data_IF_417173291965
#
_entry.id   IF_417173291965
#
_cell.length_a   1.000
_cell.length_b   1.000
_cell.length_c   1.000
_cell.angle_alpha   90.00
_cell.angle_beta   90.00
_cell.angle_gamma   90.00
#
_symmetry.space_group_name_H-M   'P 1'
#
loop_
_entity.id
_entity.type
_entity.pdbx_description
1 polymer ?
#
# COMPACT_ATOMS: atom_id res chain seq x y z
N UNK A 1 41.84 -4.13 -6.62
CA UNK A 1 41.62 -5.83 -6.51
C UNK A 1 42.43 -6.12 -8.06
N UNK A 2 43.12 -7.31 -8.84
CA UNK A 2 42.98 -7.63 -9.58
C UNK A 2 42.27 -8.70 -9.35
N UNK A 3 41.69 -8.69 -11.31
CA UNK A 3 40.07 -9.57 -11.43
C UNK A 3 40.34 -9.89 -12.71
N UNK A 4 39.70 -11.15 -13.05
CA UNK A 4 39.41 -11.93 -14.56
C UNK A 4 38.15 -11.49 -14.93
N UNK A 5 38.27 -10.88 -16.21
CA UNK A 5 37.02 -10.81 -16.97
C UNK A 5 36.95 -12.17 -17.70
N UNK A 6 35.36 -12.60 -17.62
CA UNK A 6 34.91 -13.38 -18.65
C UNK A 6 33.87 -12.84 -18.72
N UNK A 7 33.00 -13.69 -20.03
CA UNK A 7 32.20 -13.53 -20.69
C UNK A 7 30.71 -13.66 -19.78
N UNK A 8 29.85 -13.23 -19.55
CA UNK A 8 28.81 -13.30 -18.84
C UNK A 8 28.08 -15.04 -19.10
N UNK A 9 27.93 -16.14 -18.04
CA UNK A 9 27.55 -16.91 -18.64
C UNK A 9 26.25 -17.26 -18.97
N UNK A 10 25.24 -16.63 -18.54
CA UNK A 10 24.03 -16.76 -18.99
C UNK A 10 23.08 -16.42 -20.44
N UNK A 11 24.25 -14.86 -20.45
CA UNK A 11 24.34 -14.61 -21.63
C UNK A 11 25.54 -13.65 -22.30
N UNK A 12 26.43 -14.36 -23.54
CA UNK A 12 27.57 -13.21 -23.69
C UNK A 12 27.38 -12.04 -24.37
N UNK A 13 25.87 -11.70 -24.81
CA UNK A 13 25.73 -10.17 -24.99
C UNK A 13 26.16 -9.31 -24.30
N UNK A 14 25.29 -10.06 -22.55
CA UNK A 14 25.57 -8.48 -21.39
C UNK A 14 27.25 -8.69 -20.98
N UNK A 15 27.53 -7.74 -20.10
CA UNK A 15 28.90 -6.90 -20.26
C UNK A 15 29.47 -8.14 -18.88
N UNK A 16 30.58 -8.13 -19.18
CA UNK A 16 31.65 -8.87 -18.44
C UNK A 16 31.46 -9.46 -17.23
N UNK A 17 31.28 -10.79 -16.80
CA UNK A 17 31.66 -10.95 -15.61
C UNK A 17 33.05 -10.14 -14.89
N UNK A 18 33.18 -10.28 -13.88
CA UNK A 18 34.39 -9.73 -12.81
C UNK A 18 34.78 -10.74 -12.00
N UNK A 19 35.73 -11.81 -12.12
CA UNK A 19 35.91 -12.87 -11.13
C UNK A 19 37.38 -12.25 -9.78
N UNK A 20 36.65 -12.45 -9.06
CA UNK A 20 38.04 -11.75 -7.55
C UNK A 20 38.50 -12.58 -7.26
N UNK A 21 39.55 -13.39 -6.68
CA UNK A 21 40.04 -13.95 -5.64
C UNK A 21 39.73 -14.05 -4.59
N UNK A 22 38.48 -14.77 -3.58
CA UNK A 22 38.01 -14.86 -2.39
C UNK A 22 39.05 -14.03 -1.27
N UNK A 23 40.63 -14.98 -1.47
CA UNK A 23 41.46 -14.14 -0.03
C UNK A 23 41.82 -12.76 -0.41
N UNK A 24 41.80 -12.49 -1.20
CA UNK A 24 41.78 -10.77 -1.76
C UNK A 24 41.16 -10.11 -1.49
N UNK A 25 39.91 -10.09 -1.13
CA UNK A 25 38.06 -9.73 -1.06
C UNK A 25 37.83 -9.80 0.37
N UNK A 26 38.54 -10.83 1.37
CA UNK A 26 38.96 -10.99 2.35
C UNK A 26 39.33 -10.29 3.40
N UNK A 27 40.88 -10.25 2.50
CA UNK A 27 41.98 -9.42 3.09
C UNK A 27 41.52 -7.77 3.10
N UNK A 28 40.78 -7.33 2.02
CA UNK A 28 40.35 -5.95 1.72
C UNK A 28 38.89 -5.65 2.52
N UNK A 29 38.45 -6.69 2.62
CA UNK A 29 37.32 -6.45 3.56
C UNK A 29 37.43 -6.01 5.32
N UNK A 30 38.68 -7.17 5.64
CA UNK A 30 39.44 -6.73 6.92
C UNK A 30 39.30 -5.35 6.91
N UNK A 31 40.33 -4.66 5.93
CA UNK A 31 41.00 -3.45 5.80
C UNK A 31 39.98 -2.19 5.71
N UNK A 32 38.80 -3.04 5.20
CA UNK A 32 37.77 -1.76 5.20
C UNK A 32 36.72 -1.45 6.36
N UNK A 33 36.38 -2.95 7.12
CA UNK A 33 35.26 -2.48 7.71
C UNK A 33 36.39 -2.99 9.34
N UNK A 34 37.56 -3.13 9.23
CA UNK A 34 38.48 -3.33 10.59
C UNK A 34 38.67 -4.76 11.17
N UNK A 35 37.22 -5.40 11.73
CA UNK A 35 37.28 -6.49 12.25
C UNK A 35 36.17 -7.67 11.61
N UNK A 36 36.39 -8.76 11.37
CA UNK A 36 35.31 -10.00 11.04
C UNK A 36 33.91 -9.41 11.90
N UNK A 37 34.27 -9.15 13.00
CA UNK A 37 32.97 -8.83 13.70
C UNK A 37 32.05 -7.85 13.23
N UNK A 38 32.24 -6.90 13.09
CA UNK A 38 32.19 -5.72 12.06
C UNK A 38 31.15 -5.65 10.67
N UNK A 39 31.66 -6.94 10.12
CA UNK A 39 31.32 -7.15 8.70
C UNK A 39 30.03 -8.15 9.41
N UNK A 40 30.47 -9.10 10.02
CA UNK A 40 28.92 -9.65 10.40
C UNK A 40 28.04 -8.84 11.37
N UNK A 41 28.27 -7.97 11.97
CA UNK A 41 27.34 -7.51 12.55
C UNK A 41 26.69 -6.09 11.73
N UNK A 42 27.22 -5.88 10.87
CA UNK A 42 26.68 -5.41 9.42
C UNK A 42 26.11 -5.95 8.03
N UNK A 43 26.06 -7.48 8.07
CA UNK A 43 25.55 -8.28 7.67
C UNK A 43 24.11 -8.70 8.48
N UNK A 44 24.14 -8.83 9.54
CA UNK A 44 22.98 -8.97 9.92
C UNK A 44 22.04 -7.65 9.85
N UNK A 45 22.51 -6.74 10.26
CA UNK A 45 21.88 -5.82 9.89
C UNK A 45 20.81 -5.24 8.69
N UNK A 46 21.47 -5.76 7.99
CA UNK A 46 21.32 -5.65 6.26
C UNK A 46 20.00 -6.72 6.34
N UNK A 47 20.33 -7.83 6.77
CA UNK A 47 18.99 -9.01 6.66
C UNK A 47 17.75 -8.29 7.27
N UNK A 48 18.12 -7.82 8.26
CA UNK A 48 17.10 -7.31 9.44
C UNK A 48 16.48 -6.17 8.15
N UNK A 49 16.94 -5.49 8.29
CA UNK A 49 16.59 -4.18 7.26
C UNK A 49 15.76 -5.26 5.97
N UNK A 50 16.46 -6.09 5.62
CA UNK A 50 15.48 -6.41 4.09
C UNK A 50 14.39 -7.54 4.57
N UNK A 51 14.21 -8.07 6.09
CA UNK A 51 13.71 -8.35 6.21
C UNK A 51 12.01 -7.42 6.77
N UNK A 52 12.41 -6.57 7.69
CA UNK A 52 11.80 -5.30 7.41
C UNK A 52 10.75 -4.95 6.43
N UNK A 53 11.95 -4.47 5.61
CA UNK A 53 11.35 -3.44 4.34
C UNK A 53 10.17 -4.38 3.39
N UNK A 54 10.19 -5.72 3.22
CA UNK A 54 9.71 -6.63 2.90
C UNK A 54 8.12 -6.81 3.31
N UNK A 55 8.15 -6.65 4.59
CA UNK A 55 7.00 -6.71 5.06
C UNK A 55 6.11 -5.27 5.18
N UNK A 56 7.12 -4.35 5.34
CA UNK A 56 6.37 -3.14 5.15
C UNK A 56 6.03 -2.72 3.70
N UNK A 57 6.05 -3.68 2.67
CA UNK A 57 6.03 -3.34 1.23
C UNK A 57 4.74 -4.39 0.71
N UNK A 58 4.86 -5.61 1.79
CA UNK A 58 3.47 -6.27 2.22
C UNK A 58 2.51 -5.84 2.59
N UNK A 59 2.15 -4.51 3.85
CA UNK A 59 1.40 -4.57 4.34
C UNK A 59 1.00 -3.28 3.55
N UNK A 60 1.99 -2.62 2.81
CA UNK A 60 1.57 -0.98 1.99
C UNK A 60 0.62 -1.83 0.65
N UNK A 61 1.26 -2.58 0.09
CA UNK A 61 0.29 -3.72 -0.82
C UNK A 61 -1.08 -3.87 -0.23
N UNK A 62 -1.14 -4.38 0.93
CA UNK A 62 -2.59 -4.85 1.74
C UNK A 62 -3.33 -3.93 2.13
N UNK A 63 -2.98 -2.71 2.18
CA UNK A 63 -3.55 -1.51 2.72
C UNK A 63 -4.39 -0.61 1.09
N UNK A 64 -3.10 -0.47 0.42
CA UNK A 64 -3.98 -0.38 -1.44
C UNK A 64 -5.26 -0.87 -1.49
N UNK A 65 -4.85 -2.39 -1.64
CA UNK A 65 -5.93 -3.28 -1.89
C UNK A 65 -7.35 -2.93 -1.26
N UNK A 66 -7.09 -3.31 0.09
CA UNK A 66 -8.39 -2.66 1.10
C UNK A 66 -9.06 -1.22 0.61
N UNK A 67 -8.00 -0.70 0.50
CA UNK A 67 -8.54 0.99 -0.35
C UNK A 67 -9.85 0.97 -1.62
N UNK A 68 -8.70 -0.03 -2.58
CA UNK A 68 -9.31 -0.22 -3.71
C UNK A 68 -10.96 -0.79 -3.82
N UNK A 69 -10.73 -1.63 -2.62
CA UNK A 69 -12.62 -2.52 -2.32
C UNK A 69 -13.61 -1.51 -1.99
N UNK A 70 -13.08 -0.49 -0.75
CA UNK A 70 -13.66 0.34 -0.21
C UNK A 70 -13.94 1.72 -1.39
N UNK A 71 -13.60 1.53 -2.06
CA UNK A 71 -13.76 2.57 -3.34
C UNK A 71 -14.77 2.28 -4.17
N UNK A 72 -14.95 0.61 -4.49
CA UNK A 72 -15.57 0.05 -5.00
C UNK A 72 -17.21 0.42 -4.43
N UNK A 73 -17.19 -0.19 -3.37
CA UNK A 73 -18.45 -0.21 -2.60
C UNK A 73 -19.09 1.09 -2.34
N UNK A 74 -18.17 1.83 -2.29
CA UNK A 74 -18.66 3.96 -1.67
C UNK A 74 -18.22 4.37 -2.43
N UNK A 75 -19.29 4.99 -3.65
CA UNK A 75 -19.18 5.67 -4.77
C UNK A 75 -19.82 6.67 -4.27
N UNK A 76 -18.81 7.56 -3.53
CA UNK A 76 -19.31 9.28 -3.62
C UNK A 76 -20.06 9.68 -4.85
N UNK A 77 -20.06 9.81 -5.66
CA UNK A 77 -21.13 10.32 -6.69
C UNK A 77 -22.61 9.69 -6.84
N UNK A 78 -23.03 8.61 -6.16
CA UNK A 78 -23.94 8.01 -5.90
C UNK A 78 -24.64 9.10 -5.14
N UNK A 79 -24.48 9.85 -3.89
CA UNK A 79 -25.04 10.62 -2.71
C UNK A 79 -24.14 12.07 -3.21
N UNK A 80 -24.34 12.30 -4.42
CA UNK A 80 -23.57 13.92 -4.85
C UNK A 80 -24.87 14.63 -3.72
N UNK A 81 -24.33 15.60 -3.41
CA UNK A 81 -25.14 16.79 -2.39
C UNK A 81 -26.39 16.96 -3.33
N UNK A 82 -27.45 17.06 -3.28
CA UNK A 82 -28.56 17.53 -3.92
C UNK A 82 -29.68 18.15 -3.26
N UNK A 83 -29.83 19.09 -3.57
CA UNK A 83 -31.18 19.43 -2.65
C UNK A 83 -32.21 18.90 -3.10
N UNK A 84 -33.22 18.51 -1.34
CA UNK A 84 -33.97 17.30 -1.40
C UNK A 84 -35.70 17.98 -2.16
N UNK A 85 -36.28 18.18 -2.83
CA UNK A 85 -36.85 17.99 -3.39
C UNK A 85 -38.24 17.16 -2.96
N UNK A 86 -39.11 17.36 -1.91
CA UNK A 86 -39.88 16.53 -1.13
C UNK A 86 -41.16 16.66 -1.97
N UNK A 87 -42.07 15.05 -1.97
CA UNK A 87 -42.85 14.84 -2.90
C UNK A 87 -44.20 15.09 -1.80
N UNK A 88 -45.72 14.66 -2.41
CA UNK A 88 -47.01 14.74 -1.26
C UNK A 88 -46.81 14.16 0.26
N UNK A 89 -46.59 14.77 1.26
CA UNK A 89 -47.13 14.15 2.11
C UNK A 89 -48.28 13.50 2.46
N UNK A 90 -47.74 12.41 4.06
CA UNK A 90 -48.49 11.31 3.78
C UNK A 90 -48.76 11.31 5.28
N UNK A 91 -49.90 11.34 5.72
CA UNK A 91 -50.17 11.84 7.20
C UNK A 91 -50.40 10.60 7.97
N UNK A 92 -49.97 10.22 9.32
CA UNK A 92 -49.96 9.03 9.96
C UNK A 92 -50.59 9.12 10.78
N UNK A 93 -51.54 8.56 11.20
CA UNK A 93 -52.91 8.36 12.08
C UNK A 93 -52.66 7.88 13.76
N UNK A 94 -52.01 7.36 13.47
CA UNK A 94 -51.47 6.22 14.93
C UNK A 94 -50.45 7.69 15.66
N UNK A 95 -49.61 8.21 14.98
CA UNK A 95 -48.24 9.31 15.52
C UNK A 95 -48.78 10.26 15.24
N UNK A 96 -49.84 10.73 15.12
CA UNK A 96 -50.45 12.33 14.59
C UNK A 96 -49.28 12.86 13.95
N UNK A 97 -48.07 12.20 12.73
CA UNK A 97 -47.07 12.70 12.46
C UNK A 97 -47.59 12.79 10.87
N UNK A 98 -46.59 13.83 9.74
CA UNK A 98 -46.60 13.55 8.83
C UNK A 98 -45.22 13.61 8.10
N UNK A 99 -45.08 12.28 7.07
CA UNK A 99 -44.08 12.10 6.67
C UNK A 99 -44.01 12.61 5.26
N UNK A 100 -42.67 12.76 4.68
CA UNK A 100 -42.62 12.96 3.13
C UNK A 100 -41.42 12.48 2.38
N UNK A 101 -41.15 12.05 1.23
CA UNK A 101 -39.92 11.08 1.04
C UNK A 101 -39.61 12.37 -0.38
N UNK A 102 -38.11 12.62 -0.27
CA UNK A 102 -37.27 13.21 -1.39
C UNK A 102 -37.87 12.46 -2.83
N UNK A 103 -38.03 13.03 -3.16
CA UNK A 103 -38.28 12.11 -5.41
C UNK A 103 -37.24 11.64 -5.78
N UNK A 104 -35.74 12.52 -5.41
CA UNK A 104 -34.39 12.49 -6.44
C UNK A 104 -33.15 10.89 -5.42
N UNK A 105 -34.07 10.81 -4.07
CA UNK A 105 -32.72 10.42 -3.19
C UNK A 105 -34.05 9.53 -1.96
N UNK A 106 -33.52 8.28 -1.24
CA UNK A 106 -34.19 7.66 -0.37
C UNK A 106 -34.21 8.39 1.00
N UNK A 107 -33.76 9.35 1.27
CA UNK A 107 -34.36 10.40 2.43
C UNK A 107 -35.85 10.57 2.56
N UNK A 108 -36.57 10.25 3.88
CA UNK A 108 -37.39 10.49 4.53
C UNK A 108 -37.24 11.60 5.83
N UNK A 109 -38.04 12.69 5.79
CA UNK A 109 -38.16 13.41 6.90
C UNK A 109 -39.45 13.18 7.24
N UNK A 110 -39.78 13.28 8.80
CA UNK A 110 -41.07 13.06 9.70
C UNK A 110 -41.27 14.68 10.33
N UNK A 111 -42.28 15.23 10.41
CA UNK A 111 -42.64 16.10 10.99
C UNK A 111 -44.04 16.49 11.56
N UNK A 112 -43.90 17.06 12.20
CA UNK A 112 -45.19 18.05 13.00
C UNK A 112 -46.22 18.79 12.29
N UNK A 113 -47.39 18.83 12.01
CA UNK A 113 -47.63 20.31 11.69
C UNK A 113 -48.39 21.08 12.73
N UNK A 114 -48.54 22.09 12.84
CA UNK A 114 -49.39 22.84 13.67
C UNK A 114 -50.45 23.57 13.37
#
# INVERSE_FOLDING_TARGET
LKCIKQKNPHNVRWGEMKLYLQIQVEKRALEVWGSEEKIEEERQLREEKRVITKSKKYEKHMKELRKGMRSSLYNRTTAGKHTHDFGPETYNEEDDTYHHKCTTCPYEETFEKM
#
